data_IF_247466770523
#
_entry.id   IF_247466770523
#
_cell.length_a   1.000
_cell.length_b   1.000
_cell.length_c   1.000
_cell.angle_alpha   90.00
_cell.angle_beta   90.00
_cell.angle_gamma   90.00
#
_symmetry.space_group_name_H-M   'P 1'
#
loop_
_entity.id
_entity.type
_entity.pdbx_description
1 polymer ?
#
# COMPACT_ATOMS: atom_id res chain seq x y z
N UNK A 1 -29.48 13.11 2.43
CA UNK A 1 -30.28 13.74 2.96
C UNK A 1 -30.70 13.20 4.84
N UNK A 2 -31.00 11.88 4.97
CA UNK A 2 -30.79 11.22 6.30
C UNK A 2 -29.80 11.40 6.98
N UNK A 3 -28.45 11.22 6.58
CA UNK A 3 -27.07 11.31 7.40
C UNK A 3 -26.87 12.77 7.53
N UNK A 4 -27.21 13.91 6.65
CA UNK A 4 -26.71 14.86 7.50
C UNK A 4 -27.92 15.83 8.64
N UNK A 5 -29.08 15.04 8.42
CA UNK A 5 -30.09 15.24 9.53
C UNK A 5 -29.61 15.07 11.15
N UNK A 6 -29.17 13.35 11.27
CA UNK A 6 -28.33 12.92 12.05
C UNK A 6 -27.23 13.67 12.45
N UNK A 7 -26.03 13.78 11.64
CA UNK A 7 -25.06 15.06 12.01
C UNK A 7 -25.42 16.00 12.47
N UNK A 8 -26.62 16.88 12.31
CA UNK A 8 -26.97 18.31 12.73
C UNK A 8 -27.28 17.55 14.60
N UNK A 9 -27.86 17.14 14.84
CA UNK A 9 -28.37 16.85 16.17
C UNK A 9 -27.32 15.99 17.41
N UNK A 10 -26.17 16.05 16.82
CA UNK A 10 -24.35 15.55 17.51
C UNK A 10 -23.51 16.48 17.64
N UNK A 11 -23.33 17.33 16.60
CA UNK A 11 -22.16 18.39 16.82
C UNK A 11 -22.97 19.51 16.94
N UNK A 12 -22.43 20.56 17.51
CA UNK A 12 -22.27 21.98 17.87
C UNK A 12 -21.66 22.69 16.29
N UNK A 13 -22.59 23.53 15.70
CA UNK A 13 -21.44 23.99 14.36
C UNK A 13 -20.51 24.65 14.23
N UNK A 14 -19.58 23.75 13.66
CA UNK A 14 -18.86 24.18 13.07
C UNK A 14 -18.64 24.82 11.79
N UNK A 15 -18.15 25.94 11.54
CA UNK A 15 -18.97 26.36 10.38
C UNK A 15 -17.07 26.23 9.19
N UNK A 16 -17.33 25.54 8.29
CA UNK A 16 -16.29 25.39 7.32
C UNK A 16 -16.30 26.60 6.44
N UNK A 17 -15.62 27.42 6.67
CA UNK A 17 -15.36 28.17 5.73
C UNK A 17 -14.71 27.86 4.36
N UNK A 18 -16.15 28.57 3.23
CA UNK A 18 -15.41 28.67 1.40
C UNK A 18 -13.87 28.01 1.66
N UNK A 19 -13.60 26.88 0.56
CA UNK A 19 -12.80 26.34 0.06
C UNK A 19 -12.51 27.43 -1.27
N UNK A 20 -11.99 27.89 -1.87
CA UNK A 20 -11.37 28.59 -2.68
C UNK A 20 -10.41 27.67 -3.84
N UNK A 21 -10.56 27.70 -4.65
CA UNK A 21 -9.58 26.95 -5.77
C UNK A 21 -8.98 27.60 -5.70
N UNK A 22 -7.90 26.71 -5.54
CA UNK A 22 -6.31 27.51 -6.46
C UNK A 22 -5.70 26.61 -7.80
N UNK A 23 -5.70 26.10 -9.07
CA UNK A 23 -5.03 25.33 -9.67
C UNK A 23 -3.34 25.74 -8.92
N UNK A 24 -2.41 24.51 -8.79
CA UNK A 24 -1.65 24.73 -8.27
C UNK A 24 -0.50 23.72 -9.20
N UNK A 25 0.45 24.03 -9.88
CA UNK A 25 1.00 23.02 -10.48
C UNK A 25 1.98 22.07 -9.63
N UNK A 26 2.17 21.22 -10.10
CA UNK A 26 3.29 19.54 -9.56
C UNK A 26 4.03 20.41 -8.47
N UNK A 27 3.27 20.27 -7.16
CA UNK A 27 3.92 20.26 -6.04
C UNK A 27 4.31 19.09 -5.00
N UNK A 28 4.91 18.29 -4.39
CA UNK A 28 4.96 17.23 -3.74
C UNK A 28 3.62 17.57 -2.65
N UNK A 29 3.28 16.75 -2.61
CA UNK A 29 2.08 16.67 -2.00
C UNK A 29 2.65 15.55 -0.81
N UNK A 30 2.60 15.69 0.57
CA UNK A 30 2.52 14.50 1.83
C UNK A 30 1.73 14.32 2.66
N UNK A 31 0.81 12.98 1.76
CA UNK A 31 -0.43 12.43 2.40
C UNK A 31 0.09 11.00 3.52
N UNK A 32 -1.05 11.17 3.94
CA UNK A 32 -1.34 10.16 5.21
C UNK A 32 -2.26 9.54 5.44
N UNK A 33 -3.03 8.72 4.73
CA UNK A 33 -4.26 8.33 4.68
C UNK A 33 -4.79 7.26 6.08
N UNK A 34 -5.35 7.71 6.68
CA UNK A 34 -6.59 6.50 7.82
C UNK A 34 -7.53 6.37 7.69
N UNK A 35 -7.79 4.89 7.68
CA UNK A 35 -9.67 4.58 7.74
C UNK A 35 -9.59 4.14 8.88
N UNK A 36 -10.86 4.84 9.61
CA UNK A 36 -11.37 4.96 10.97
C UNK A 36 -12.60 4.47 11.18
N UNK A 37 -12.43 2.99 12.51
CA UNK A 37 -14.50 3.38 12.79
C UNK A 37 -14.09 3.93 14.04
N UNK A 38 -15.46 4.33 13.85
CA UNK A 38 -15.51 5.34 15.29
C UNK A 38 -16.84 4.70 16.16
N UNK A 39 -16.70 4.46 17.32
CA UNK A 39 -18.04 4.86 18.37
C UNK A 39 -17.97 5.78 19.60
N UNK A 40 -18.56 7.09 19.65
CA UNK A 40 -18.85 8.19 20.67
C UNK A 40 -17.33 8.67 20.88
N UNK A 41 -17.31 10.12 21.23
CA UNK A 41 -16.29 11.06 20.82
C UNK A 41 -15.38 11.82 22.43
N UNK A 42 -14.56 12.31 22.10
CA UNK A 42 -13.87 13.45 22.49
C UNK A 42 -12.22 13.72 22.48
N UNK A 43 -11.68 14.76 22.15
CA UNK A 43 -10.27 15.21 21.28
C UNK A 43 -8.79 15.01 21.28
N UNK A 44 -8.09 14.89 20.58
CA UNK A 44 -6.77 14.82 20.70
C UNK A 44 -6.11 15.65 19.95
N UNK A 45 -4.27 15.65 20.53
CA UNK A 45 -3.27 16.57 20.19
C UNK A 45 -1.96 15.60 20.40
N UNK A 46 -1.56 15.92 18.88
CA UNK A 46 0.06 15.26 18.68
C UNK A 46 0.95 16.47 18.81
N UNK A 47 2.26 16.26 19.27
CA UNK A 47 3.62 17.02 18.93
C UNK A 47 4.36 16.43 19.35
N UNK A 48 6.00 17.31 18.50
CA UNK A 48 7.22 16.45 18.58
C UNK A 48 8.17 16.81 19.94
N UNK A 49 9.11 15.75 20.20
CA UNK A 49 9.95 15.56 20.87
C UNK A 49 11.54 15.28 20.80
N UNK A 50 12.53 16.16 20.76
CA UNK A 50 13.88 15.46 20.67
C UNK A 50 14.63 14.78 21.90
N UNK A 51 14.59 13.61 21.61
CA UNK A 51 15.94 12.86 22.30
C UNK A 51 17.14 13.57 22.45
N UNK A 52 17.67 13.79 23.67
CA UNK A 52 19.41 14.10 24.16
C UNK A 52 19.87 13.15 24.36
N UNK A 53 21.36 13.51 24.01
CA UNK A 53 22.84 12.29 24.03
C UNK A 53 22.97 12.09 25.41
N UNK A 54 22.83 10.36 25.73
CA UNK A 54 23.69 10.04 26.89
C UNK A 54 24.99 9.66 26.73
N UNK A 55 25.98 10.11 27.45
CA UNK A 55 27.29 9.80 27.38
C UNK A 55 27.60 8.49 27.95
N UNK A 56 28.12 7.62 27.61
CA UNK A 56 28.71 6.20 28.15
C UNK A 56 30.48 6.21 28.54
N UNK A 57 30.06 6.09 29.74
CA UNK A 57 31.84 5.70 30.24
C UNK A 57 32.42 4.57 29.95
N UNK A 58 33.37 4.71 30.09
CA UNK A 58 34.49 3.28 29.47
C UNK A 58 35.05 2.72 30.92
N UNK A 59 34.29 1.32 30.94
CA UNK A 59 35.05 0.71 31.83
C UNK A 59 36.26 -0.66 31.64
N UNK A 60 37.08 -0.65 31.64
CA UNK A 60 38.48 -1.58 31.42
C UNK A 60 37.62 -2.99 32.41
N UNK A 61 37.58 -4.01 32.03
CA UNK A 61 37.91 -5.05 32.59
C UNK A 61 38.53 -6.43 31.43
N UNK A 62 40.35 -6.77 32.22
CA UNK A 62 40.60 -7.70 31.71
C UNK A 62 40.07 -8.93 31.87
N UNK A 63 39.87 -9.88 30.28
CA UNK A 63 38.82 -11.08 30.59
C UNK A 63 40.21 -12.08 30.30
N UNK A 64 40.35 -13.01 31.15
CA UNK A 64 40.87 -14.07 30.61
C UNK A 64 40.74 -14.93 29.04
N UNK A 65 41.83 -14.91 28.10
CA UNK A 65 41.56 -15.90 27.49
C UNK A 65 41.21 -17.21 27.00
N UNK A 66 39.74 -17.81 27.28
CA UNK A 66 39.46 -18.85 27.30
C UNK A 66 39.91 -19.55 25.69
N UNK A 67 40.72 -20.38 25.72
CA UNK A 67 40.37 -21.42 24.47
C UNK A 67 39.46 -21.74 24.06
N UNK A 68 38.83 -21.45 22.99
CA UNK A 68 37.56 -21.68 22.30
C UNK A 68 37.92 -23.04 21.41
N UNK A 69 37.62 -24.27 21.97
CA UNK A 69 37.37 -25.18 20.91
C UNK A 69 36.61 -25.06 19.84
N UNK A 70 37.57 -25.22 18.78
CA UNK A 70 36.46 -24.73 16.93
C UNK A 70 35.08 -25.49 17.21
N UNK A 71 33.91 -24.44 16.85
CA UNK A 71 32.67 -25.03 16.96
C UNK A 71 32.82 -25.79 15.29
N UNK A 72 32.03 -27.12 15.57
CA UNK A 72 31.96 -27.47 14.22
C UNK A 72 31.25 -26.52 13.04
N UNK A 73 32.04 -26.53 12.15
CA UNK A 73 31.42 -26.04 10.59
C UNK A 73 29.87 -25.59 10.78
N UNK A 74 29.60 -25.02 10.69
CA UNK A 74 28.06 -24.28 10.55
C UNK A 74 27.43 -25.23 9.37
N UNK A 75 26.12 -25.32 9.58
CA UNK A 75 25.92 -26.47 8.45
C UNK A 75 25.81 -25.54 6.91
N UNK A 76 26.28 -26.06 5.87
CA UNK A 76 26.03 -24.93 4.34
C UNK A 76 24.85 -24.99 4.25
N UNK A 77 24.42 -23.47 3.67
CA UNK A 77 23.60 -23.46 3.20
C UNK A 77 22.93 -23.73 2.27
N UNK A 78 22.03 -24.56 1.55
CA UNK A 78 21.57 -25.60 0.15
C UNK A 78 20.42 -24.51 -0.02
N UNK A 79 20.12 -24.52 -1.29
CA UNK A 79 18.85 -23.78 -2.14
C UNK A 79 17.44 -24.56 -1.40
N UNK A 80 17.58 -25.85 -1.76
CA UNK A 80 16.49 -26.86 -1.17
C UNK A 80 15.61 -26.44 0.38
N UNK A 81 17.14 -26.21 1.38
CA UNK A 81 16.22 -26.08 2.38
C UNK A 81 16.40 -24.80 2.98
N UNK A 82 16.93 -24.07 2.37
CA UNK A 82 17.17 -22.78 3.00
C UNK A 82 16.83 -21.33 2.28
N UNK A 83 16.90 -21.30 1.12
CA UNK A 83 16.85 -20.67 0.07
C UNK A 83 15.26 -20.68 -0.54
N UNK A 84 15.06 -21.49 -0.99
CA UNK A 84 13.49 -21.75 -1.67
C UNK A 84 12.44 -21.54 -0.82
N UNK A 85 12.24 -21.97 0.37
CA UNK A 85 11.14 -21.58 1.58
C UNK A 85 11.12 -20.15 1.66
N UNK A 86 12.52 -19.40 1.34
CA UNK A 86 12.15 -18.07 1.83
C UNK A 86 11.44 -17.06 -0.12
N UNK A 87 12.25 -18.09 -0.96
CA UNK A 87 12.00 -17.43 -2.44
C UNK A 87 10.59 -17.68 -2.80
N UNK A 88 10.02 -18.48 -2.12
CA UNK A 88 8.69 -19.16 -2.60
C UNK A 88 7.64 -18.11 -1.93
N UNK A 89 8.10 -18.36 -0.46
CA UNK A 89 6.80 -17.10 0.24
C UNK A 89 6.75 -15.95 -0.34
N UNK A 90 8.08 -15.01 -0.42
CA UNK A 90 8.24 -13.77 -0.61
C UNK A 90 8.12 -13.56 -1.65
N UNK A 91 9.33 -14.01 -2.49
CA UNK A 91 9.91 -13.39 -4.06
C UNK A 91 8.66 -14.00 -5.39
N UNK A 92 8.25 -14.80 -5.27
CA UNK A 92 7.36 -15.88 -5.58
C UNK A 92 6.21 -15.38 -6.34
N UNK A 93 5.45 -14.28 -5.74
CA UNK A 93 4.49 -13.41 -5.96
C UNK A 93 4.76 -12.92 -7.20
N UNK A 94 5.41 -12.17 -7.51
CA UNK A 94 5.73 -11.41 -8.47
C UNK A 94 6.95 -11.96 -9.03
N UNK A 95 7.94 -13.13 -8.92
CA UNK A 95 8.76 -13.27 -9.62
C UNK A 95 8.10 -14.57 -10.31
N UNK A 96 7.03 -14.48 -11.26
CA UNK A 96 6.69 -15.84 -11.86
C UNK A 96 5.80 -15.15 -13.24
N UNK A 97 5.72 -16.28 -14.73
CA UNK A 97 5.12 -16.00 -15.18
C UNK A 97 3.90 -15.38 -15.45
N UNK A 98 3.77 -14.27 -16.17
CA UNK A 98 2.24 -13.36 -16.24
C UNK A 98 2.47 -12.09 -14.63
N UNK A 99 3.54 -12.18 -14.16
CA UNK A 99 3.29 -11.14 -13.19
C UNK A 99 4.14 -9.81 -13.17
N UNK A 100 4.49 -9.21 -12.04
CA UNK A 100 5.50 -8.11 -12.58
C UNK A 100 6.56 -7.94 -12.54
N UNK A 101 7.44 -9.20 -11.68
CA UNK A 101 8.83 -9.40 -11.67
C UNK A 101 9.34 -9.72 -13.21
N UNK A 102 10.13 -9.14 -13.53
CA UNK A 102 11.24 -9.51 -15.18
C UNK A 102 11.68 -10.63 -15.46
N UNK A 103 11.62 -11.71 -14.63
CA UNK A 103 12.26 -12.53 -14.65
C UNK A 103 11.16 -13.90 -13.54
N UNK A 104 11.52 -14.74 -13.78
CA UNK A 104 10.71 -16.29 -12.32
C UNK A 104 11.92 -16.87 -11.46
N UNK A 105 11.30 -16.97 -10.14
CA UNK A 105 12.57 -17.38 -9.18
C UNK A 105 11.48 -18.68 -9.01
N UNK A 106 11.10 -19.55 -9.57
CA UNK A 106 10.10 -20.83 -9.45
C UNK A 106 11.15 -22.32 -9.06
N UNK A 107 12.41 -21.74 -9.86
CA UNK A 107 13.20 -23.18 -10.07
C UNK A 107 14.43 -23.07 -9.23
N UNK A 108 15.65 -23.91 -8.71
CA UNK A 108 17.07 -23.49 -8.51
C UNK A 108 18.00 -22.79 -9.14
N UNK A 109 17.71 -23.31 -11.04
CA UNK A 109 18.29 -22.77 -12.12
C UNK A 109 17.77 -21.21 -12.27
N UNK A 110 16.35 -20.68 -11.99
CA UNK A 110 16.04 -19.58 -12.03
C UNK A 110 16.63 -18.61 -11.15
N UNK A 111 16.64 -18.85 -9.70
CA UNK A 111 17.07 -18.72 -8.11
C UNK A 111 18.72 -18.37 -8.58
N UNK A 112 19.27 -19.65 -9.12
CA UNK A 112 20.62 -19.17 -9.15
C UNK A 112 21.62 -18.70 -9.74
N UNK A 113 20.71 -18.09 -11.17
CA UNK A 113 20.91 -17.37 -12.86
C UNK A 113 20.72 -15.84 -12.00
N UNK A 114 19.87 -15.67 -11.26
CA UNK A 114 20.23 -14.61 -10.68
C UNK A 114 20.89 -14.22 -9.01
N UNK A 115 21.88 -14.98 -8.15
CA UNK A 115 21.78 -14.85 -6.75
C UNK A 115 22.76 -13.67 -6.97
N UNK A 116 23.95 -13.40 -7.63
CA UNK A 116 24.03 -12.49 -7.44
C UNK A 116 23.63 -10.76 -7.49
N UNK A 117 22.30 -10.91 -7.98
CA UNK A 117 21.14 -9.75 -7.94
C UNK A 117 20.94 -9.83 -6.79
N UNK A 118 20.11 -11.17 -6.34
CA UNK A 118 19.25 -11.40 -5.44
C UNK A 118 20.15 -10.62 -3.78
N UNK A 119 21.20 -11.10 -3.88
CA UNK A 119 22.51 -10.68 -2.88
C UNK A 119 22.55 -9.51 -2.89
N UNK A 120 22.92 -9.01 -3.90
CA UNK A 120 22.89 -7.32 -4.16
C UNK A 120 21.61 -6.41 -3.80
N UNK A 121 20.22 -6.76 -3.67
CA UNK A 121 19.29 -5.74 -3.75
C UNK A 121 18.53 -6.42 -2.56
N UNK A 122 18.86 -7.84 -2.19
CA UNK A 122 18.20 -7.82 -0.94
C UNK A 122 19.02 -7.24 0.39
N UNK A 123 20.57 -7.30 0.27
CA UNK A 123 21.38 -6.59 0.94
C UNK A 123 21.16 -4.97 1.44
N UNK A 124 21.15 -4.46 0.18
CA UNK A 124 20.41 -3.01 -0.01
C UNK A 124 18.87 -2.40 0.57
N UNK A 125 18.15 -3.64 1.19
CA UNK A 125 16.85 -3.94 1.18
C UNK A 125 15.98 -2.82 -0.02
N UNK A 126 16.40 -3.16 -1.22
CA UNK A 126 15.74 -2.95 -2.51
C UNK A 126 14.60 -3.93 -2.70
N UNK A 127 14.65 -5.11 -2.37
CA UNK A 127 13.75 -6.06 -2.64
C UNK A 127 13.80 -7.00 -1.51
N UNK A 128 12.91 -7.51 -1.38
CA UNK A 128 11.18 -7.14 -1.69
C UNK A 128 10.98 -6.19 -1.24
N UNK A 129 9.80 -5.49 -2.01
CA UNK A 129 9.60 -4.25 -1.92
C UNK A 129 8.50 -3.68 -0.55
N UNK A 130 9.22 -3.21 0.28
CA UNK A 130 8.74 -3.24 1.66
C UNK A 130 9.40 -2.03 2.60
N UNK A 131 9.05 -1.00 2.23
CA UNK A 131 9.65 0.27 2.90
C UNK A 131 9.43 0.43 4.61
N UNK A 132 8.44 0.37 5.19
CA UNK A 132 8.59 0.58 7.39
C UNK A 132 8.98 -0.12 7.50
N UNK A 133 9.58 0.87 8.40
CA UNK A 133 10.55 -0.05 9.47
C UNK A 133 9.68 -0.74 10.53
N UNK A 134 10.50 -1.56 11.40
CA UNK A 134 9.81 -2.13 12.46
C UNK A 134 9.33 -1.27 13.65
N UNK A 135 7.97 -0.93 13.92
CA UNK A 135 7.55 0.06 14.44
C UNK A 135 6.51 -0.67 16.13
N UNK A 136 5.74 -0.03 16.08
CA UNK A 136 4.58 -0.75 17.69
C UNK A 136 3.67 -1.59 17.00
N UNK A 137 3.38 -1.66 16.00
CA UNK A 137 2.36 -2.68 15.20
C UNK A 137 2.85 -3.68 14.04
N UNK A 138 2.57 -4.38 13.83
CA UNK A 138 2.44 -5.40 12.78
C UNK A 138 1.32 -5.18 11.70
N UNK A 139 2.04 -4.83 10.44
CA UNK A 139 1.06 -4.87 9.06
C UNK A 139 1.36 -6.53 8.56
N UNK A 140 -0.42 -6.95 8.07
CA UNK A 140 -0.72 -7.96 7.24
C UNK A 140 0.81 -8.33 6.58
N UNK A 141 0.61 -9.19 5.81
CA UNK A 141 1.41 -9.46 4.57
C UNK A 141 2.47 -8.78 4.33
N UNK A 142 3.30 -8.58 5.59
CA UNK A 142 4.86 -8.21 5.51
C UNK A 142 5.90 -8.85 4.88
N UNK A 143 6.69 -8.03 3.90
CA UNK A 143 7.82 -8.49 2.98
C UNK A 143 9.03 -8.93 3.37
N UNK A 144 9.05 -8.17 4.36
CA UNK A 144 10.34 -7.63 5.01
C UNK A 144 11.19 -8.79 5.15
N UNK A 145 12.41 -8.92 4.73
CA UNK A 145 13.25 -10.36 5.51
C UNK A 145 13.71 -9.85 6.31
N UNK A 146 14.34 -11.02 7.01
CA UNK A 146 14.75 -10.88 8.35
C UNK A 146 16.66 -10.43 8.13
N UNK A 147 17.29 -9.78 9.09
CA UNK A 147 18.96 -10.06 8.77
C UNK A 147 19.40 -11.21 8.42
N UNK A 148 19.09 -11.96 9.49
CA UNK A 148 19.32 -14.12 9.03
C UNK A 148 19.38 -14.25 7.48
N UNK A 149 17.76 -14.07 7.18
CA UNK A 149 17.86 -14.47 5.80
C UNK A 149 18.54 -13.83 4.74
N UNK A 150 18.84 -12.42 5.36
CA UNK A 150 19.89 -11.79 4.20
C UNK A 150 21.01 -12.32 4.15
N UNK A 151 21.36 -12.62 5.39
CA UNK A 151 22.82 -13.40 5.45
C UNK A 151 22.37 -14.67 5.54
N UNK A 152 21.48 -15.61 4.47
CA UNK A 152 21.44 -16.82 4.47
C UNK A 152 21.46 -16.65 2.82
N UNK A 153 21.11 -15.56 1.70
CA UNK A 153 21.34 -15.46 0.54
C UNK A 153 22.82 -14.76 -0.03
N UNK A 154 23.23 -14.55 1.09
CA UNK A 154 24.91 -14.19 0.98
C UNK A 154 25.72 -15.06 1.22
N UNK A 155 25.45 -16.33 2.04
CA UNK A 155 25.96 -17.83 2.53
C UNK A 155 25.99 -18.15 1.48
N UNK A 156 24.81 -18.65 1.46
CA UNK A 156 24.80 -19.75 -0.19
C UNK A 156 25.29 -19.32 -1.28
N UNK A 157 25.15 -17.81 -1.52
CA UNK A 157 25.87 -17.91 -3.01
C UNK A 157 27.46 -17.73 -2.73
N UNK A 158 28.06 -17.42 -1.71
CA UNK A 158 29.32 -17.35 -1.46
C UNK A 158 30.09 -18.59 -1.26
N UNK A 159 28.96 -19.94 -0.94
CA UNK A 159 29.26 -21.35 -1.12
C UNK A 159 29.39 -22.07 -2.58
N UNK A 160 28.88 -20.99 -3.40
CA UNK A 160 28.95 -21.67 -4.78
C UNK A 160 27.51 -21.54 -5.48
N UNK A 161 26.45 -21.32 -4.24
CA UNK A 161 24.95 -21.53 -5.03
C UNK A 161 24.77 -22.93 -4.70
N UNK A 162 24.68 -23.80 -3.73
CA UNK A 162 24.54 -25.13 -4.08
C UNK A 162 23.03 -25.83 -3.98
N UNK A 163 22.63 -26.68 -4.45
CA UNK A 163 21.33 -27.04 -4.62
C UNK A 163 20.59 -27.97 -2.90
N UNK A 164 21.89 -28.86 -2.61
CA UNK A 164 21.28 -29.46 -1.75
C UNK A 164 20.21 -30.70 -1.80
N UNK A 165 20.05 -31.21 -0.61
CA UNK A 165 19.51 -32.77 -1.04
C UNK A 165 17.40 -32.76 -2.03
N UNK A 166 17.21 -33.20 -2.54
CA UNK A 166 16.24 -33.02 -2.75
C UNK A 166 15.20 -33.48 -1.87
N UNK A 167 14.86 -33.86 -1.07
CA UNK A 167 14.19 -34.51 0.18
C UNK A 167 13.64 -33.10 0.84
N UNK A 168 14.58 -31.99 0.43
CA UNK A 168 14.79 -31.01 1.06
C UNK A 168 13.96 -29.36 0.71
N UNK A 169 14.04 -30.05 -0.45
CA UNK A 169 12.94 -28.92 -1.21
C UNK A 169 11.79 -29.12 -0.71
N UNK A 170 10.86 -28.14 -0.34
CA UNK A 170 9.45 -27.25 -0.23
C UNK A 170 8.72 -27.63 -1.51
N UNK A 171 7.16 -28.34 -1.58
CA UNK A 171 6.43 -28.39 -2.16
C UNK A 171 6.43 -26.71 -3.06
N UNK A 172 6.54 -26.48 -4.46
CA UNK A 172 6.44 -25.12 -5.31
C UNK A 172 5.04 -24.78 -4.71
N UNK A 173 5.06 -23.32 -4.48
CA UNK A 173 3.87 -22.73 -4.65
C UNK A 173 2.76 -22.59 -5.45
N UNK A 174 1.36 -22.87 -5.20
CA UNK A 174 0.40 -22.67 -5.60
C UNK A 174 -0.59 -21.45 -5.80
N UNK A 175 -0.46 -21.10 -7.53
CA UNK A 175 -1.06 -20.40 -7.26
C UNK A 175 -1.94 -20.04 -7.83
N UNK A 176 -3.21 -19.04 -7.74
CA UNK A 176 -4.77 -19.85 -8.33
C UNK A 176 -5.00 -19.32 -9.61
N UNK A 177 -5.24 -20.08 -10.39
CA UNK A 177 -5.47 -19.11 -11.32
C UNK A 177 -6.61 -19.06 -11.80
N UNK A 178 -6.60 -17.61 -12.42
CA UNK A 178 -7.75 -16.84 -12.70
C UNK A 178 -8.19 -16.17 -11.70
N UNK A 179 -9.18 -15.46 -11.08
CA UNK A 179 -9.96 -15.00 -10.25
C UNK A 179 -9.40 -15.39 -8.79
N UNK A 180 -8.19 -14.49 -8.08
CA UNK A 180 -7.68 -15.05 -6.51
C UNK A 180 -9.00 -15.61 -5.70
N UNK A 181 -9.96 -14.79 -5.71
CA UNK A 181 -11.05 -15.11 -4.42
C UNK A 181 -12.31 -16.28 -5.86
N UNK A 182 -11.61 -16.77 -6.46
CA UNK A 182 -12.96 -17.62 -7.49
C UNK A 182 -13.67 -16.73 -8.31
N UNK A 183 -14.57 -17.17 -9.11
CA UNK A 183 -15.41 -16.38 -9.89
C UNK A 183 -16.26 -15.16 -9.44
N UNK A 184 -16.12 -13.53 -9.51
CA UNK A 184 -16.84 -12.69 -9.81
C UNK A 184 -17.98 -12.68 -9.79
N UNK A 185 -18.58 -12.34 -8.63
CA UNK A 185 -20.58 -12.32 -9.44
C UNK A 185 -20.51 -11.59 -10.60
N UNK A 186 -19.81 -10.54 -10.58
CA UNK A 186 -19.71 -9.22 -11.98
C UNK A 186 -18.40 -8.86 -12.19
N UNK A 187 -18.11 -9.11 -13.29
CA UNK A 187 -16.31 -8.78 -13.86
C UNK A 187 -16.83 -7.73 -15.31
N UNK A 188 -16.21 -6.08 -14.47
CA UNK A 188 -16.20 -5.15 -15.05
C UNK A 188 -15.04 -5.30 -16.11
N UNK A 189 -15.30 -4.78 -17.57
CA UNK A 189 -13.67 -4.45 -18.25
C UNK A 189 -13.91 -3.61 -19.15
N UNK A 190 -12.73 -3.05 -19.29
CA UNK A 190 -12.75 -1.35 -20.19
C UNK A 190 -13.18 -2.41 -21.51
N UNK A 191 -13.45 -1.19 -21.99
CA UNK A 191 -14.51 -1.67 -23.16
C UNK A 191 -13.70 -1.36 -24.43
N UNK A 192 -12.27 -0.43 -24.18
CA UNK A 192 -11.41 -0.15 -25.09
C UNK A 192 -9.86 0.28 -24.11
N UNK A 193 -8.93 -0.77 -25.15
CA UNK A 193 -7.69 -0.87 -24.47
C UNK A 193 -7.18 0.52 -24.08
N UNK A 194 -6.25 1.28 -23.15
CA UNK A 194 -6.00 2.36 -23.61
C UNK A 194 -4.26 2.10 -24.03
N UNK A 195 -3.75 2.90 -24.85
CA UNK A 195 -2.45 2.43 -26.19
C UNK A 195 -1.50 3.33 -25.11
N UNK A 196 -0.81 2.97 -24.30
CA UNK A 196 0.68 3.02 -23.54
C UNK A 196 1.75 3.35 -24.79
N UNK A 197 2.05 4.11 -24.79
CA UNK A 197 3.47 4.17 -25.71
C UNK A 197 4.73 4.04 -25.17
N UNK A 198 6.29 4.10 -26.24
CA UNK A 198 6.73 3.24 -25.82
C UNK A 198 7.65 3.85 -24.96
N UNK A 199 7.54 5.19 -25.19
CA UNK A 199 8.66 6.39 -24.37
C UNK A 199 7.58 7.23 -24.40
N UNK A 200 8.57 8.24 -23.44
CA UNK A 200 8.16 9.61 -22.56
C UNK A 200 8.19 9.73 -21.18
N UNK A 201 7.10 10.43 -20.17
CA UNK A 201 6.78 10.52 -19.11
C UNK A 201 5.92 9.11 -18.33
N UNK A 202 5.82 8.77 -17.21
CA UNK A 202 4.76 8.17 -16.74
C UNK A 202 3.40 8.59 -16.62
N UNK A 203 2.48 8.09 -17.18
CA UNK A 203 1.08 8.40 -17.73
C UNK A 203 -0.22 7.79 -16.91
N UNK A 204 -0.96 9.01 -16.40
CA UNK A 204 -2.16 8.25 -16.11
C UNK A 204 -3.41 8.73 -16.67
N UNK A 205 -4.05 7.11 -16.29
CA UNK A 205 -5.27 6.96 -17.31
C UNK A 205 -6.19 6.68 -16.46
N UNK A 206 -7.38 7.31 -16.37
CA UNK A 206 -8.83 6.70 -15.78
C UNK A 206 -9.86 5.83 -16.52
N UNK A 207 -10.09 4.53 -16.26
CA UNK A 207 -11.29 4.26 -17.00
C UNK A 207 -12.58 3.91 -16.50
N UNK A 208 -13.53 4.35 -17.10
CA UNK A 208 -15.00 4.68 -16.25
C UNK A 208 -15.56 3.14 -16.45
N UNK A 209 -16.28 2.77 -15.23
CA UNK A 209 -16.89 1.89 -15.15
C UNK A 209 -18.79 1.80 -15.23
N UNK A 210 -19.51 1.75 -15.83
CA UNK A 210 -20.80 2.03 -14.58
C UNK A 210 -20.94 0.60 -14.15
N UNK A 211 -22.26 0.99 -12.81
CA UNK A 211 -22.14 -0.06 -12.21
C UNK A 211 -23.17 -0.86 -12.35
N UNK A 212 -23.12 -2.18 -12.50
CA UNK A 212 -23.86 -2.60 -13.12
C UNK A 212 -25.01 -3.26 -12.55
N UNK A 213 -25.65 -2.25 -11.27
CA UNK A 213 -26.71 -3.10 -10.71
C UNK A 213 -27.91 -1.91 -10.75
N UNK A 214 -28.95 -2.16 -10.86
CA UNK A 214 -30.40 -2.32 -10.66
C UNK A 214 -30.91 -1.43 -9.32
N UNK A 215 -30.83 -2.03 -8.17
CA UNK A 215 -30.76 -1.17 -6.94
C UNK A 215 -29.42 -1.45 -5.96
N UNK A 216 -29.64 -0.48 -4.89
CA UNK A 216 -28.61 -1.03 -3.93
C UNK A 216 -27.62 -2.08 -3.85
N UNK A 217 -26.57 -2.67 -4.43
CA UNK A 217 -25.82 -3.63 -4.28
C UNK A 217 -25.13 -3.62 -2.69
N UNK A 218 -24.54 -4.43 -2.02
CA UNK A 218 -23.40 -4.64 -0.97
C UNK A 218 -22.30 -5.19 -1.76
N UNK A 219 -20.67 -5.01 -1.89
CA UNK A 219 -19.94 -5.61 -2.46
C UNK A 219 -19.14 -5.71 -1.23
N UNK A 220 -18.90 -7.57 -0.79
CA UNK A 220 -17.35 -7.88 -0.01
C UNK A 220 -16.32 -7.53 -0.32
N UNK A 221 -15.78 -7.63 -1.35
CA UNK A 221 -14.59 -7.90 -2.00
C UNK A 221 -14.30 -6.94 -3.57
N UNK A 222 -13.39 -6.86 -3.69
CA UNK A 222 -13.05 -5.90 -5.15
C UNK A 222 -11.94 -6.47 -5.77
N UNK A 223 -11.56 -7.31 -6.80
CA UNK A 223 -10.31 -7.75 -7.22
C UNK A 223 -9.57 -6.83 -8.82
N UNK A 224 -8.65 -5.64 -8.43
CA UNK A 224 -8.65 -5.27 -9.33
C UNK A 224 -7.61 -5.85 -10.31
N UNK A 225 -7.99 -6.16 -11.54
CA UNK A 225 -6.63 -6.74 -12.55
C UNK A 225 -6.42 -5.51 -13.06
N UNK A 226 -5.72 -5.23 -13.71
CA UNK A 226 -4.95 -4.09 -14.49
C UNK A 226 -4.30 -4.30 -15.82
N UNK A 227 -4.39 -5.43 -16.20
CA UNK A 227 -4.76 -5.83 -17.60
C UNK A 227 -3.16 -5.57 -18.31
N UNK A 228 -2.36 -4.90 -17.45
CA UNK A 228 -0.96 -5.36 -17.57
C UNK A 228 -0.14 -5.03 -16.16
N UNK A 229 0.49 -6.06 -16.01
CA UNK A 229 1.05 -5.95 -14.45
C UNK A 229 2.20 -5.55 -14.28
N UNK A 230 2.65 -5.62 -15.38
CA UNK A 230 4.49 -4.70 -15.78
C UNK A 230 4.36 -3.09 -16.04
N UNK A 231 3.62 -2.56 -16.64
CA UNK A 231 3.39 -1.27 -17.20
C UNK A 231 2.38 -0.08 -16.00
N UNK A 232 1.75 -1.33 -15.45
CA UNK A 232 0.67 -0.70 -14.38
C UNK A 232 1.32 -0.61 -13.15
N UNK A 233 1.52 0.35 -12.67
CA UNK A 233 2.66 0.61 -11.42
C UNK A 233 2.07 0.71 -10.11
N UNK A 234 0.83 1.18 -10.25
CA UNK A 234 -0.64 1.04 -9.47
C UNK A 234 -1.83 1.53 -10.40
N UNK A 235 -2.95 0.93 -8.79
CA UNK A 235 -4.28 1.78 -9.54
C UNK A 235 -4.96 1.75 -8.46
N UNK A 236 -5.68 2.81 -8.62
CA UNK A 236 -6.75 3.08 -7.53
C UNK A 236 -8.45 2.87 -8.05
N UNK A 237 -9.25 2.13 -7.56
CA UNK A 237 -10.55 2.59 -7.81
C UNK A 237 -11.41 2.85 -6.98
N UNK A 238 -12.29 4.42 -7.61
CA UNK A 238 -12.94 4.98 -6.88
C UNK A 238 -14.51 4.73 -6.88
N UNK A 239 -15.45 4.99 -6.50
CA UNK A 239 -16.69 5.40 -6.62
C UNK A 239 -17.12 6.70 -6.70
N UNK A 240 -17.51 6.83 -7.91
CA UNK A 240 -18.16 7.95 -8.28
C UNK A 240 -19.39 7.86 -8.31
N UNK A 241 -20.62 9.13 -6.98
CA UNK A 241 -21.81 8.72 -6.93
C UNK A 241 -22.38 10.25 -7.76
N UNK A 242 -21.60 10.63 -8.68
CA UNK A 242 -22.51 12.12 -9.22
C UNK A 242 -22.28 12.31 -10.55
N UNK A 243 -22.21 11.24 -11.25
CA UNK A 243 -21.43 10.35 -12.71
C UNK A 243 -20.60 11.66 -13.63
N UNK A 244 -19.94 12.44 -12.68
CA UNK A 244 -18.83 13.40 -13.03
C UNK A 244 -17.73 12.69 -13.89
N UNK A 245 -17.22 11.54 -13.64
CA UNK A 245 -15.97 10.90 -14.54
C UNK A 245 -16.77 10.75 -15.40
N UNK A 246 -17.56 10.03 -16.01
CA UNK A 246 -18.28 9.88 -17.40
C UNK A 246 -18.35 10.60 -17.98
N UNK A 247 -18.45 11.92 -17.94
CA UNK A 247 -18.68 13.32 -18.83
C UNK A 247 -17.04 14.28 -18.68
N UNK A 248 -15.87 13.16 -18.46
CA UNK A 248 -14.64 13.85 -18.76
C UNK A 248 -14.80 12.96 -20.04
N UNK A 249 -14.90 11.66 -19.95
CA UNK A 249 -14.68 11.42 -21.01
C UNK A 249 -15.47 11.71 -22.70
N UNK A 250 -14.50 11.36 -23.99
CA UNK A 250 -15.15 12.05 -25.18
C UNK A 250 -15.99 11.66 -25.71
N UNK A 251 -16.14 10.11 -25.55
CA UNK A 251 -17.41 8.77 -25.77
C UNK A 251 -17.10 7.82 -24.63
N UNK A 252 -17.97 6.98 -24.40
CA UNK A 252 -18.34 6.41 -23.44
C UNK A 252 -17.30 5.27 -23.28
N UNK A 253 -16.63 4.95 -22.64
CA UNK A 253 -15.91 4.05 -22.59
C UNK A 253 -14.48 4.37 -23.43
N UNK A 254 -13.99 5.18 -23.59
CA UNK A 254 -12.88 5.77 -23.62
C UNK A 254 -11.69 6.06 -22.99
N UNK A 255 -12.45 6.88 -21.16
CA UNK A 255 -11.70 6.92 -20.11
C UNK A 255 -10.96 8.08 -20.65
N UNK A 256 -9.93 8.71 -19.80
CA UNK A 256 -9.10 10.22 -19.88
C UNK A 256 -8.61 10.19 -18.80
N UNK A 257 -7.46 11.12 -19.13
CA UNK A 257 -6.19 11.30 -18.78
C UNK A 257 -6.18 12.31 -17.34
N UNK A 258 -5.45 11.80 -16.46
CA UNK A 258 -5.47 12.46 -14.99
C UNK A 258 -4.89 12.01 -13.75
N UNK A 259 -3.88 12.40 -13.02
CA UNK A 259 -3.21 12.09 -12.17
C UNK A 259 -4.43 12.06 -10.85
N UNK A 260 -5.06 13.55 -10.87
CA UNK A 260 -6.13 14.14 -9.62
C UNK A 260 -7.42 13.30 -10.48
N UNK A 261 -8.29 12.94 -10.02
CA UNK A 261 -9.81 13.06 -10.06
C UNK A 261 -10.58 13.88 -9.47
N UNK A 262 -10.57 15.04 -10.24
CA UNK A 262 -11.76 16.19 -9.59
C UNK A 262 -12.89 15.65 -9.77
N UNK A 263 -13.11 14.61 -8.75
CA UNK A 263 -14.88 14.17 -8.26
C UNK A 263 -14.72 14.60 -6.96
N UNK A 264 -16.10 15.91 -7.42
CA UNK A 264 -16.58 16.90 -5.99
C UNK A 264 -16.22 15.69 -4.53
N UNK A 265 -15.53 16.16 -3.51
CA UNK A 265 -15.55 15.34 -2.22
C UNK A 265 -16.78 15.26 -2.00
N UNK A 266 -17.67 15.73 -2.02
CA UNK A 266 -19.25 15.26 -1.51
C UNK A 266 -19.65 14.50 -1.92
N UNK A 267 -19.71 14.09 -3.12
CA UNK A 267 -19.64 12.77 -4.42
C UNK A 267 -19.44 11.43 -3.66
N UNK A 268 -18.42 11.84 -2.91
CA UNK A 268 -17.36 10.57 -2.22
C UNK A 268 -18.27 10.50 -0.96
N UNK A 269 -19.16 9.46 -0.83
CA UNK A 269 -19.42 8.79 0.40
C UNK A 269 -18.32 8.71 1.40
N UNK A 270 -18.33 8.63 2.44
CA UNK A 270 -17.10 8.52 3.68
C UNK A 270 -16.74 6.89 3.53
N UNK A 271 -17.09 6.32 2.29
CA UNK A 271 -16.58 4.82 2.33
C UNK A 271 -14.89 4.77 1.96
N UNK A 272 -14.32 5.12 3.46
CA UNK A 272 -12.86 5.03 3.23
C UNK A 272 -12.60 3.75 2.85
N UNK A 273 -13.24 2.60 1.84
CA UNK A 273 -12.35 1.69 1.42
C UNK A 273 -11.52 1.85 0.31
N UNK A 274 -9.96 1.24 0.76
CA UNK A 274 -9.02 1.45 -0.15
C UNK A 274 -9.10 0.58 -0.89
N UNK A 275 -9.61 0.98 -2.12
CA UNK A 275 -9.46 -0.08 -3.72
C UNK A 275 -7.65 -0.10 -3.94
N UNK A 276 -6.91 -0.20 -3.76
CA UNK A 276 -6.08 0.50 -3.74
C UNK A 276 -4.79 -1.50 -4.58
N UNK A 277 -4.66 -1.35 -5.99
CA UNK A 277 -3.61 -2.00 -6.62
C UNK A 277 -2.33 -1.51 -6.72
N UNK A 278 -1.15 -2.80 -6.11
CA UNK A 278 0.20 -2.86 -6.64
C UNK A 278 0.30 -4.00 -7.27
N UNK A 279 1.80 -4.31 -7.79
CA UNK A 279 2.40 -5.88 -7.94
C UNK A 279 2.32 -6.72 -6.70
N UNK A 280 1.82 -7.33 -6.79
CA UNK A 280 1.90 -8.77 -5.54
C UNK A 280 0.71 -8.26 -4.59
N UNK A 281 -0.50 -7.27 -5.29
CA UNK A 281 -1.85 -7.07 -3.52
C UNK A 281 -2.50 -8.64 -4.29
N UNK A 282 -2.70 -8.71 -3.05
CA UNK A 282 -4.09 -9.86 -2.67
C UNK A 282 -5.05 -9.41 -2.78
N UNK A 283 -6.07 -9.76 -3.61
CA UNK A 283 -7.39 -9.62 -3.69
C UNK A 283 -7.94 -10.21 -2.11
N UNK A 284 -8.91 -9.29 -0.70
CA UNK A 284 -9.39 -9.92 0.23
C UNK A 284 -11.27 -9.28 0.12
N UNK A 285 -11.77 -9.88 0.85
CA UNK A 285 -13.37 -9.73 1.33
C UNK A 285 -12.73 -8.57 2.52
N UNK A 286 -13.54 -7.59 2.35
CA UNK A 286 -13.68 -6.51 3.79
C UNK A 286 -14.39 -7.39 4.97
N UNK A 287 -14.17 -7.11 6.03
CA UNK A 287 -14.76 -7.82 7.63
C UNK A 287 -16.07 -7.52 7.26
N UNK A 288 -16.70 -8.44 7.77
CA UNK A 288 -18.56 -8.98 7.54
C UNK A 288 -19.15 -7.63 7.72
N UNK A 289 -18.90 -6.48 8.39
CA UNK A 289 -19.61 -5.64 8.93
C UNK A 289 -19.57 -4.03 7.67
N UNK A 290 -18.51 -4.33 6.92
CA UNK A 290 -17.53 -3.16 6.19
C UNK A 290 -17.80 -3.32 4.75
N UNK A 291 -18.96 -3.75 4.57
CA UNK A 291 -19.00 -4.13 2.82
C UNK A 291 -19.61 -2.60 1.97
N UNK A 292 -18.70 -2.48 0.78
CA UNK A 292 -18.72 -1.71 -0.07
C UNK A 292 -20.20 -1.34 -0.62
N UNK A 293 -20.91 -0.03 -0.31
CA UNK A 293 -22.29 0.11 -1.30
C UNK A 293 -22.43 0.47 -2.54
N UNK A 294 -23.13 0.06 -3.32
CA UNK A 294 -22.78 0.42 -4.78
C UNK A 294 -24.04 0.72 -5.21
N UNK A 295 -24.96 2.13 -5.54
CA UNK A 295 -26.11 2.08 -5.56
C UNK A 295 -26.22 2.27 -6.99
N UNK A 296 -27.39 2.03 -8.09
CA UNK A 296 -27.82 2.19 -9.09
C UNK A 296 -27.77 3.66 -9.81
N UNK A 297 -26.40 3.41 -11.43
CA UNK A 297 -26.18 5.16 -11.55
C UNK A 297 -25.07 5.46 -11.25
N UNK A 298 -24.10 4.67 -9.81
CA UNK A 298 -22.97 5.42 -9.79
C UNK A 298 -21.53 4.55 -10.85
N UNK A 299 -20.69 5.30 -10.70
CA UNK A 299 -19.74 4.83 -11.51
C UNK A 299 -18.59 4.43 -10.94
N UNK A 300 -17.46 3.30 -11.11
CA UNK A 300 -16.15 2.77 -10.42
C UNK A 300 -15.37 3.55 -11.36
N UNK A 301 -14.32 4.37 -10.83
CA UNK A 301 -13.20 4.64 -11.75
C UNK A 301 -11.78 3.88 -11.61
N UNK A 302 -11.45 3.37 -12.50
CA UNK A 302 -10.28 3.09 -11.99
C UNK A 302 -8.73 4.11 -12.35
N UNK A 303 -8.30 4.48 -11.52
CA UNK A 303 -7.53 5.60 -11.65
C UNK A 303 -6.18 4.55 -11.85
N UNK A 304 -4.85 4.68 -12.85
CA UNK A 304 -4.25 3.74 -13.30
C UNK A 304 -2.83 4.86 -13.43
N UNK A 305 -1.80 4.42 -12.67
CA UNK A 305 -0.34 4.79 -13.13
C UNK A 305 0.31 4.15 -14.27
N UNK A 306 0.66 4.20 -15.31
CA UNK A 306 1.15 3.14 -16.40
C UNK A 306 2.69 4.08 -16.60
N UNK A 307 3.58 3.38 -16.04
CA UNK A 307 5.12 3.71 -16.86
C UNK A 307 5.45 2.49 -18.14
N UNK A 308 5.60 3.77 -19.59
CA UNK A 308 6.62 3.42 -20.63
C UNK A 308 7.43 2.05 -20.24
N UNK A 309 7.63 1.01 -21.33
CA UNK A 309 8.35 0.37 -21.20
C UNK A 309 9.66 0.07 -22.46
N UNK A 310 9.39 0.95 -23.14
CA UNK A 310 10.63 1.10 -24.68
C UNK A 310 9.39 0.32 -25.54
N UNK A 311 8.69 0.20 -25.37
CA UNK A 311 7.77 -0.71 -26.37
C UNK A 311 6.00 0.02 -26.53
N UNK A 312 5.48 -0.12 -27.27
CA UNK A 312 4.00 0.47 -27.63
C UNK A 312 3.08 -0.75 -26.47
N UNK A 313 2.24 -0.92 -25.24
CA UNK A 313 1.83 -1.58 -24.61
C UNK A 313 0.37 -1.25 -24.65
N UNK A 314 -0.86 -2.54 -24.76
CA UNK A 314 -1.79 -2.48 -24.69
C UNK A 314 -2.61 -2.50 -22.47
N UNK A 315 -3.24 -1.44 -22.38
CA UNK A 315 -3.82 -1.96 -21.04
C UNK A 315 -5.70 -1.29 -21.02
N UNK A 316 -5.95 -3.08 -20.96
CA UNK A 316 -7.15 -3.09 -20.68
C UNK A 316 -7.63 -4.02 -19.62
N UNK A 317 -7.61 -2.75 -18.14
CA UNK A 317 -7.59 -3.46 -17.06
C UNK A 317 -9.41 -4.29 -16.87
N UNK A 318 -9.72 -5.01 -15.82
CA UNK A 318 -10.82 -5.59 -15.27
C UNK A 318 -11.14 -5.29 -13.90
N UNK A 319 -12.36 -5.92 -13.36
CA UNK A 319 -12.90 -5.15 -11.86
C UNK A 319 -13.98 -6.23 -11.84
N UNK A 320 -13.06 -7.63 -10.87
CA UNK A 320 -14.24 -8.56 -10.36
C UNK A 320 -14.54 -7.72 -9.00
N UNK A 321 -15.98 -7.49 -8.76
CA UNK A 321 -16.96 -7.36 -7.91
C UNK A 321 -17.64 -8.59 -7.34
N UNK A 322 -17.86 -8.33 -6.07
CA UNK A 322 -17.71 -10.30 -5.18
C UNK A 322 -19.11 -9.63 -4.26
N UNK A 323 -20.44 -9.47 -4.44
CA UNK A 323 -21.33 -9.46 -4.07
C UNK A 323 -21.91 -10.23 -2.26
N UNK A 324 -22.62 -9.37 -1.39
CA UNK A 324 -23.05 -9.94 -0.46
C UNK A 324 -24.54 -9.62 0.11
N UNK A 325 -25.35 -10.91 0.28
CA UNK A 325 -26.41 -9.80 0.63
C UNK A 325 -26.77 -8.95 2.42
N UNK A 326 -25.60 -9.17 3.14
CA UNK A 326 -25.60 -8.43 4.30
C UNK A 326 -25.25 -6.59 3.57
N UNK A 327 -26.37 -6.18 4.60
CA UNK A 327 -25.54 -4.60 4.48
C UNK A 327 -24.75 -4.29 5.37
N UNK A 328 -24.04 -3.60 5.07
CA UNK A 328 -22.70 -3.10 5.84
C UNK A 328 -23.43 -2.00 6.94
N UNK A 329 -23.14 -2.45 8.80
CA UNK A 329 -23.18 -1.68 9.30
C UNK A 329 -22.09 -1.11 10.42
N UNK A 330 -20.59 -1.31 9.60
CA UNK A 330 -19.67 -0.17 10.16
C UNK A 330 -19.43 0.33 8.42
N UNK A 331 -18.63 1.16 8.78
CA UNK A 331 -17.98 2.25 7.55
C UNK A 331 -17.10 2.62 8.03
N UNK A 332 -15.70 2.64 7.25
CA UNK A 332 -14.74 2.97 7.02
C UNK A 332 -14.21 4.65 6.61
N UNK A 333 -13.90 5.35 7.24
CA UNK A 333 -13.88 6.86 7.29
C UNK A 333 -12.25 7.00 6.90
N UNK A 334 -12.28 7.60 5.78
CA UNK A 334 -10.48 8.60 5.23
C UNK A 334 -10.30 9.74 6.47
N UNK A 335 -9.18 9.62 7.02
CA UNK A 335 -8.69 10.29 7.45
C UNK A 335 -7.79 10.93 6.73
N UNK A 336 -7.51 12.18 6.05
CA UNK A 336 -6.84 12.72 5.31
C UNK A 336 -5.69 13.70 5.67
N UNK A 337 -4.43 13.71 6.21
CA UNK A 337 -3.35 14.55 6.59
C UNK A 337 -2.89 15.15 5.77
N UNK A 338 -2.71 16.63 5.31
CA UNK A 338 -1.94 16.98 4.18
C UNK A 338 -1.46 18.08 4.22
N UNK A 339 0.18 18.32 3.93
CA UNK A 339 1.07 19.40 4.61
C UNK A 339 1.48 20.22 2.72
N UNK A 340 1.02 20.19 2.03
CA UNK A 340 0.96 20.29 0.75
C UNK A 340 0.98 22.33 1.03
N UNK A 341 0.00 22.83 1.86
CA UNK A 341 0.31 24.25 1.97
C UNK A 341 1.85 24.73 2.79
N UNK A 342 2.04 24.13 3.32
CA UNK A 342 3.70 24.31 3.85
C UNK A 342 4.83 24.10 3.32
N UNK A 343 4.79 23.44 2.16
CA UNK A 343 5.58 22.70 1.02
C UNK A 343 6.30 24.10 0.32
N UNK A 344 6.99 25.58 1.46
CA UNK A 344 8.09 25.88 0.49
C UNK A 344 9.51 25.56 1.00
N UNK A 345 10.31 24.84 0.37
CA UNK A 345 11.16 24.41 0.26
C UNK A 345 12.57 25.63 -0.42
N UNK A 346 13.05 25.95 0.72
CA UNK A 346 13.93 26.91 0.09
C UNK A 346 15.39 25.96 -0.55
N UNK A 347 15.53 26.37 -1.35
CA UNK A 347 16.71 26.37 -2.06
C UNK A 347 18.07 25.81 -1.83
N UNK A 348 18.10 24.29 -1.43
CA UNK A 348 19.73 23.71 -1.01
C UNK A 348 19.25 23.57 0.32
N UNK A 349 18.00 23.44 1.12
CA UNK A 349 17.45 22.98 2.49
C UNK A 349 17.95 21.31 1.85
N UNK A 350 17.87 20.36 2.67
CA UNK A 350 18.33 18.93 2.63
C UNK A 350 17.66 18.31 3.81
N UNK A 351 16.94 19.27 4.71
CA UNK A 351 15.93 18.53 5.97
C UNK A 351 15.17 19.74 5.93
N UNK A 352 14.57 20.13 5.65
CA UNK A 352 13.17 20.79 5.46
C UNK A 352 12.00 19.87 6.15
N UNK A 353 10.90 19.83 7.08
CA UNK A 353 10.39 19.45 7.73
C UNK A 353 8.86 19.98 7.69
N UNK A 354 8.06 19.14 7.31
CA UNK A 354 6.05 19.75 6.97
C UNK A 354 5.42 18.35 8.20
N UNK A 355 4.70 19.05 8.99
CA UNK A 355 4.03 18.12 9.79
C UNK A 355 2.06 18.80 9.63
N UNK A 356 1.04 17.61 9.84
CA UNK A 356 0.60 18.25 9.89
C UNK A 356 0.09 17.17 11.31
N UNK A 357 -1.75 17.47 11.69
CA UNK A 357 -1.85 16.74 13.13
C UNK A 357 -3.36 17.02 13.13
N UNK A 358 -3.92 15.98 13.43
CA UNK A 358 -5.06 15.93 13.93
C UNK A 358 -5.32 15.27 15.00
N UNK A 359 -6.71 15.91 15.62
CA UNK A 359 -6.96 15.29 17.10
C UNK A 359 -8.68 14.74 16.82
N UNK A 360 -8.47 13.16 17.10
CA UNK A 360 -9.60 12.72 16.90
C UNK A 360 -10.55 12.78 18.10
N UNK A 361 -11.58 13.34 17.79
CA UNK A 361 -12.95 13.20 18.32
C UNK A 361 -14.01 11.99 18.96
N UNK A 362 -13.39 10.97 18.68
CA UNK A 362 -13.93 9.90 19.32
C UNK A 362 -12.70 8.10 19.11
N UNK A 363 -13.13 7.62 19.65
CA UNK A 363 -12.32 6.26 19.82
C UNK A 363 -12.47 5.80 18.46
N UNK A 364 -11.85 5.13 17.65
CA UNK A 364 -11.20 4.46 16.34
C UNK A 364 -10.43 3.55 16.53
N UNK A 365 -11.28 2.11 15.29
CA UNK A 365 -10.01 1.41 14.69
C UNK A 365 -9.37 1.92 14.07
N UNK A 366 -8.12 1.95 13.50
CA UNK A 366 -7.17 2.10 12.24
C UNK A 366 -6.82 0.58 11.72
N UNK A 367 -7.27 0.76 10.43
CA UNK A 367 -7.43 -0.50 9.86
C UNK A 367 -5.97 -1.04 8.62
N UNK A 368 -5.72 0.71 8.50
CA UNK A 368 -4.49 0.72 7.47
C UNK A 368 -4.11 2.30 7.41
N UNK A 369 -2.87 2.06 6.39
CA UNK A 369 -2.51 3.96 6.78
C UNK A 369 -1.45 3.46 5.74
N UNK A 370 -1.93 4.72 4.58
CA UNK A 370 -1.71 5.03 3.54
C UNK A 370 -0.04 6.27 3.16
N UNK A 371 1.07 6.08 3.49
CA UNK A 371 1.63 7.09 3.44
C UNK A 371 1.95 7.42 1.72
N UNK A 372 1.83 8.89 1.43
CA UNK A 372 2.36 8.82 0.53
C UNK A 372 2.96 10.30 0.64
N UNK A 373 3.99 10.44 -0.84
CA UNK A 373 5.23 11.95 -0.99
C UNK A 373 5.46 11.83 -2.71
N UNK A 374 5.63 12.92 -3.13
CA UNK A 374 6.60 13.15 -4.61
C UNK A 374 8.11 12.34 -4.17
N UNK A 375 8.89 12.83 -5.16
CA UNK A 375 10.14 12.52 -5.37
C UNK A 375 11.11 13.51 -4.05
N UNK A 376 10.73 14.30 -3.47
CA UNK A 376 11.29 14.66 -2.35
C UNK A 376 11.34 14.58 -1.29
N UNK A 377 10.24 13.43 -1.37
CA UNK A 377 10.03 12.88 0.05
C UNK A 377 11.03 11.87 0.56
N UNK A 378 11.42 12.24 1.55
CA UNK A 378 13.05 11.08 2.09
C UNK A 378 12.30 10.30 3.40
N UNK A 379 11.61 10.64 4.21
CA UNK A 379 11.35 10.49 5.40
C UNK A 379 10.10 10.83 5.52
N UNK A 380 9.13 9.19 6.19
CA UNK A 380 8.22 9.69 6.55
C UNK A 380 7.13 8.78 7.82
N UNK A 381 7.05 9.64 8.79
CA UNK A 381 6.57 8.91 10.43
C UNK A 381 5.16 9.88 10.33
N UNK A 382 4.56 8.68 11.00
CA UNK A 382 3.29 8.85 11.56
C UNK A 382 3.33 7.98 12.73
N UNK A 383 2.16 9.10 13.55
CA UNK A 383 2.38 8.94 15.21
C UNK A 383 1.11 9.06 16.08
N UNK A 384 0.87 8.33 16.83
CA UNK A 384 -0.50 8.64 17.21
C UNK A 384 0.09 8.61 19.10
N UNK A 385 -0.20 10.17 19.62
CA UNK A 385 0.09 10.19 20.45
C UNK A 385 -1.63 10.12 21.64
N UNK A 386 -1.37 9.06 22.82
CA UNK A 386 -2.42 8.37 23.80
C UNK A 386 -3.02 9.71 24.55
N UNK A 387 -3.92 9.63 25.81
CA UNK A 387 -4.18 10.07 26.82
C UNK A 387 -3.43 10.49 27.66
N UNK A 388 -2.57 9.33 28.10
CA UNK A 388 -1.20 9.45 29.07
C UNK A 388 0.08 9.60 28.41
N UNK A 389 -0.27 10.59 27.36
CA UNK A 389 1.42 10.87 26.73
C UNK A 389 2.39 9.91 25.97
N UNK A 390 2.07 8.77 25.91
CA UNK A 390 2.62 7.67 25.38
C UNK A 390 2.27 8.22 23.82
N UNK A 391 3.48 7.72 23.49
CA UNK A 391 3.44 8.24 21.92
C UNK A 391 3.86 6.95 21.35
N UNK A 392 2.89 6.07 20.26
CA UNK A 392 2.89 4.78 19.39
C UNK A 392 3.51 5.30 18.05
N UNK A 393 4.30 4.66 17.12
CA UNK A 393 4.59 4.59 15.77
C UNK A 393 3.87 4.03 14.86
N UNK A 394 2.85 4.46 14.19
CA UNK A 394 1.48 4.30 13.48
C UNK A 394 2.48 3.36 12.80
N UNK A 395 3.63 4.22 11.52
CA UNK A 395 4.31 4.04 10.38
C UNK A 395 5.79 4.95 10.78
N UNK A 396 6.61 4.08 10.25
CA UNK A 396 8.00 4.76 10.10
C UNK A 396 8.47 4.67 8.74
N UNK A 397 8.87 5.24 7.47
CA UNK A 397 9.59 5.20 6.56
C UNK A 397 10.88 5.74 6.18
N UNK A 398 12.41 5.73 6.61
CA UNK A 398 12.89 5.98 6.63
C UNK A 398 13.57 6.37 5.59
N UNK A 399 13.28 5.64 4.65
CA UNK A 399 13.94 6.10 3.16
C UNK A 399 12.62 5.74 2.40
N UNK A 400 12.07 6.58 1.77
CA UNK A 400 10.79 6.58 1.31
C UNK A 400 11.54 6.61 -0.53
N UNK A 401 10.76 5.72 -0.97
CA UNK A 401 10.82 5.17 -2.75
C UNK A 401 9.46 5.75 -3.28
N UNK A 402 9.24 6.50 -4.00
CA UNK A 402 7.96 6.74 -4.92
C UNK A 402 7.63 5.84 -5.84
N UNK A 403 8.69 4.96 -6.12
CA UNK A 403 8.07 3.45 -6.73
C UNK A 403 7.55 2.41 -5.83
N UNK A 404 7.46 2.31 -4.46
CA UNK A 404 6.82 1.31 -3.50
C UNK A 404 6.16 1.94 -2.79
N UNK A 405 5.45 2.73 -3.21
CA UNK A 405 4.23 3.60 -2.09
C UNK A 405 2.81 2.45 -2.17
N UNK A 406 2.34 2.31 -0.98
CA UNK A 406 1.74 0.79 -0.95
C UNK A 406 0.60 1.68 0.27
N UNK A 407 -0.72 0.82 0.26
CA UNK A 407 -1.24 1.08 1.81
C UNK A 407 -1.25 -0.34 2.27
N UNK A 408 -0.92 0.02 3.65
CA UNK A 408 -0.25 -0.66 4.76
C UNK A 408 -1.57 -0.95 5.16
N UNK A 409 -2.09 -2.35 5.45
CA UNK A 409 -3.09 -2.53 6.45
C UNK A 409 -2.25 -3.43 7.86
N UNK A 410 -3.19 -2.97 8.83
CA UNK A 410 -2.76 -3.53 10.24
C UNK A 410 -2.54 -4.97 10.34
N UNK A 411 -2.40 -5.71 10.88
CA UNK A 411 -2.65 -7.19 11.25
C UNK A 411 -3.65 -7.92 11.85
N UNK A 412 -3.78 -6.40 12.81
CA UNK A 412 -4.81 -6.53 13.66
C UNK A 412 -5.30 -4.63 13.85
N UNK A 413 -6.45 -4.25 14.07
CA UNK A 413 -7.12 -2.93 14.18
C UNK A 413 -6.45 -2.37 15.08
N UNK A 414 -5.92 -1.03 14.89
CA UNK A 414 -5.30 -0.41 15.80
C UNK A 414 -5.90 0.69 16.57
N UNK A 415 -6.55 0.37 18.15
CA UNK A 415 -7.41 1.13 18.59
C UNK A 415 -7.06 2.22 19.45
N UNK A 416 -7.31 3.74 18.92
CA UNK A 416 -7.14 4.62 19.44
C UNK A 416 -7.93 5.26 20.05
N UNK A 417 -7.60 5.57 21.15
CA UNK A 417 -8.68 6.67 22.20
C UNK A 417 -8.91 7.62 21.86
N UNK A 418 -9.93 8.81 22.03
CA UNK A 418 -10.49 9.73 22.02
C UNK A 418 -9.42 10.69 22.44
N UNK A 419 -9.39 11.94 22.93
CA UNK A 419 -8.64 13.08 23.67
C UNK A 419 -7.37 12.91 23.49
#
# INVERSE_FOLDING_TARGET
MIWQRMMRRVMPRVTISSMQRYVCGSAAVLAVFAVIVGTRAEAYRVQHAFAAEGKVAAGTTKTARQVRTPAAPAPEVTFNRDIAPIVFHICANCHRPGEAGPFSLLTYEDVKAHARQIVSVTARRFMPPWLPDRGDFAFADELRLSDEQIAQFRAWYEAGAPQGEAKDLPPPPKFTQGWQMGKPDVILRATKPFMLLAGGTDQYWNFVFRAPVAETRWVRAVEIRPGNKRQVHHANLLVDRSDSARHEEAHPGDGFAGMELQIESENFDPDGHFLFWKPGTLARPEPNAMALRLDAGDDLVLNTHLQPSGKVELIQPSVGLYFTRQAATEFPVLLQLECDKQLDIPAGDKHFVVSDEFTLPVDVELLAIYPHAHYLGKDLLALARLPGGEEKTLIHIARWDLNWQAVYRYAQPVKLASG
#
